data_IF_283827396970
#
_entry.id   IF_283827396970
#
_cell.length_a   1.000
_cell.length_b   1.000
_cell.length_c   1.000
_cell.angle_alpha   90.00
_cell.angle_beta   90.00
_cell.angle_gamma   90.00
#
_symmetry.space_group_name_H-M   'P 1'
#
loop_
_entity.id
_entity.type
_entity.pdbx_description
1 polymer ?
#
# COMPACT_ATOMS: atom_id res chain seq x y z
N UNK A 1 -0.37 5.23 13.25
CA UNK A 1 0.82 6.18 12.75
C UNK A 1 -0.20 6.64 11.36
N UNK A 2 -0.18 8.19 11.71
CA UNK A 2 -1.09 9.08 10.58
C UNK A 2 -0.02 9.48 9.50
N UNK A 3 -1.27 8.97 8.80
CA UNK A 3 -1.08 9.55 7.26
C UNK A 3 -1.72 10.02 6.14
N UNK A 4 -1.02 11.27 5.70
CA UNK A 4 -1.88 12.58 5.04
C UNK A 4 -1.41 12.28 3.75
N UNK A 5 -2.37 12.19 2.34
CA UNK A 5 -1.90 12.38 1.05
C UNK A 5 -2.75 13.34 0.71
N UNK A 6 -2.05 14.49 -0.22
CA UNK A 6 -2.09 16.01 -0.36
C UNK A 6 -1.93 15.57 -1.97
N UNK A 7 -3.45 16.01 -2.60
CA UNK A 7 -3.45 16.53 -4.15
C UNK A 7 -2.94 17.81 -4.02
N UNK A 8 -2.37 17.87 -5.33
CA UNK A 8 -1.27 18.91 -5.25
C UNK A 8 -1.22 19.17 -6.88
N UNK A 9 -1.12 20.64 -7.73
CA UNK A 9 -1.24 20.88 -8.93
C UNK A 9 -0.05 20.23 -9.74
N UNK A 10 0.11 20.36 -10.82
CA UNK A 10 1.10 19.43 -11.78
C UNK A 10 1.26 18.13 -11.74
N UNK A 11 2.40 17.58 -11.79
CA UNK A 11 2.62 16.01 -12.30
C UNK A 11 2.83 14.60 -10.53
N UNK A 12 2.85 15.54 -9.59
CA UNK A 12 3.46 14.77 -8.52
C UNK A 12 2.11 15.61 -7.22
N UNK A 13 1.82 14.56 -6.24
CA UNK A 13 1.02 14.62 -5.13
C UNK A 13 2.11 14.45 -4.17
N UNK A 14 1.73 14.44 -2.95
CA UNK A 14 2.85 14.13 -1.52
C UNK A 14 1.71 13.09 -0.48
N UNK A 15 3.06 12.08 -0.26
CA UNK A 15 2.66 11.37 1.06
C UNK A 15 3.41 12.13 2.31
N UNK A 16 2.61 11.86 3.69
CA UNK A 16 3.45 12.48 4.49
C UNK A 16 2.95 11.43 5.57
N UNK A 17 3.72 10.75 6.46
CA UNK A 17 3.67 9.96 7.53
C UNK A 17 3.67 10.32 8.70
N UNK A 18 3.15 10.59 9.61
CA UNK A 18 3.67 11.19 10.88
C UNK A 18 3.69 10.01 12.05
N UNK A 19 4.60 9.73 12.42
CA UNK A 19 4.88 8.45 13.57
C UNK A 19 3.95 8.96 15.28
N UNK A 20 4.35 8.05 16.54
CA UNK A 20 3.76 8.88 17.54
C UNK A 20 4.83 9.69 18.09
N UNK A 21 6.09 9.39 17.80
CA UNK A 21 7.36 10.43 18.47
C UNK A 21 6.99 11.93 17.73
N UNK A 22 6.13 11.98 16.99
CA UNK A 22 6.19 13.15 16.17
C UNK A 22 6.99 13.73 15.11
N UNK A 23 7.77 12.50 14.72
CA UNK A 23 8.88 12.53 13.26
C UNK A 23 8.11 12.40 12.37
N UNK A 24 8.67 13.13 11.38
CA UNK A 24 7.63 12.66 10.10
C UNK A 24 8.49 11.91 8.72
N UNK A 25 8.01 11.57 8.21
CA UNK A 25 8.92 11.06 6.52
C UNK A 25 7.71 11.34 5.63
N UNK A 26 8.34 11.87 4.63
CA UNK A 26 7.87 12.25 3.06
C UNK A 26 7.85 12.11 2.24
N UNK A 27 7.43 11.80 1.19
CA UNK A 27 7.55 11.07 -0.38
C UNK A 27 6.62 12.07 -1.42
N UNK A 28 7.60 11.89 -2.67
CA UNK A 28 6.60 12.20 -4.00
C UNK A 28 5.89 11.09 -4.25
N UNK A 29 4.46 11.32 -4.87
CA UNK A 29 3.57 10.29 -5.48
C UNK A 29 3.59 10.98 -6.62
N UNK A 30 4.48 10.37 -7.68
CA UNK A 30 4.06 10.77 -9.52
C UNK A 30 2.00 10.74 -9.51
N UNK A 31 1.72 11.08 -10.44
CA UNK A 31 0.65 11.34 -10.82
C UNK A 31 0.86 10.16 -11.92
N UNK A 32 0.11 9.26 -12.04
CA UNK A 32 -0.15 8.01 -12.73
C UNK A 32 -1.83 7.76 -13.62
N UNK A 33 -2.92 8.58 -13.31
CA UNK A 33 -4.25 8.45 -13.58
C UNK A 33 -4.72 7.68 -13.19
N UNK A 34 -4.49 6.67 -12.23
CA UNK A 34 -5.20 5.82 -10.99
C UNK A 34 -4.66 6.29 -9.57
N UNK A 35 -5.21 5.69 -8.72
CA UNK A 35 -5.34 6.14 -7.16
C UNK A 35 -3.57 5.90 -7.13
N UNK A 36 -2.92 7.06 -6.53
CA UNK A 36 -1.69 6.83 -6.12
C UNK A 36 -1.18 5.49 -5.61
N UNK A 37 0.03 4.96 -6.01
CA UNK A 37 0.65 3.66 -5.22
C UNK A 37 0.66 3.47 -3.85
N UNK A 38 0.87 4.61 -3.48
CA UNK A 38 1.40 4.51 -1.68
C UNK A 38 -0.19 4.58 -0.98
N UNK A 39 -1.15 5.34 -1.64
CA UNK A 39 -2.28 5.08 -1.40
C UNK A 39 -3.30 4.10 -1.48
N UNK A 40 -2.41 2.94 -2.81
CA UNK A 40 -3.10 1.14 -2.86
C UNK A 40 -2.79 0.25 -1.68
N UNK A 41 -1.43 0.58 -1.16
CA UNK A 41 -1.04 -0.12 -0.18
C UNK A 41 -1.38 0.40 0.83
N UNK A 42 -1.85 1.40 1.27
CA UNK A 42 -2.74 1.73 2.57
C UNK A 42 -3.65 1.05 2.51
N UNK A 43 -4.82 1.14 1.25
CA UNK A 43 -5.92 -0.03 1.10
C UNK A 43 -5.75 -1.33 1.27
N UNK A 44 -4.46 -1.65 0.87
CA UNK A 44 -4.86 -3.25 0.69
C UNK A 44 -3.99 -3.56 1.92
N UNK A 45 -3.00 -2.98 2.56
CA UNK A 45 -2.74 -3.36 3.66
C UNK A 45 -3.63 -3.41 5.60
N UNK A 46 -4.48 -2.18 4.74
CA UNK A 46 -5.19 -2.08 5.97
C UNK A 46 -6.50 -2.82 6.02
N UNK A 47 -6.93 -3.14 4.80
CA UNK A 47 -7.98 -4.12 4.36
C UNK A 47 -7.82 -5.67 4.92
N UNK A 48 -6.31 -6.22 4.38
CA UNK A 48 -5.64 -7.70 5.02
C UNK A 48 -5.47 -7.50 6.37
N UNK A 49 -5.26 -6.51 6.67
CA UNK A 49 -4.43 -6.52 8.30
C UNK A 49 -2.92 -6.87 7.74
N UNK A 50 -2.35 -6.42 6.47
CA UNK A 50 -0.66 -6.74 6.65
C UNK A 50 -0.02 -5.59 7.89
N UNK A 51 0.87 -6.49 8.45
CA UNK A 51 1.24 -5.80 9.63
C UNK A 51 3.35 -5.47 9.34
N UNK A 52 3.55 -6.18 8.55
CA UNK A 52 4.89 -6.20 8.35
C UNK A 52 5.12 -5.53 6.63
N UNK A 53 3.67 -5.19 6.16
CA UNK A 53 4.01 -4.60 4.79
C UNK A 53 4.87 -3.20 5.00
N UNK A 54 4.46 -2.62 3.98
CA UNK A 54 4.99 -1.28 3.31
C UNK A 54 5.37 -0.08 4.14
N UNK A 55 4.00 -0.01 4.85
CA UNK A 55 4.05 0.57 6.33
C UNK A 55 4.46 0.80 7.42
N UNK A 56 4.92 -0.58 7.37
CA UNK A 56 5.46 -0.75 8.62
C UNK A 56 6.82 -0.64 8.41
N UNK A 57 8.12 -0.77 7.47
CA UNK A 57 9.04 0.21 7.24
C UNK A 57 8.75 1.54 7.44
N UNK A 58 8.06 2.07 6.96
CA UNK A 58 7.90 3.60 7.13
C UNK A 58 7.74 4.00 8.71
N UNK A 59 6.67 2.86 9.70
CA UNK A 59 6.53 2.89 11.06
C UNK A 59 8.20 3.23 11.68
N UNK A 60 8.90 1.82 11.07
CA UNK A 60 9.75 1.87 11.59
C UNK A 60 10.89 2.81 11.30
N UNK A 61 10.98 3.72 10.87
CA UNK A 61 12.08 4.70 10.58
C UNK A 61 12.95 4.44 9.05
N UNK A 62 12.57 3.76 8.64
CA UNK A 62 13.61 3.19 7.66
C UNK A 62 13.35 3.96 5.95
N UNK A 63 12.09 4.76 6.02
CA UNK A 63 11.84 5.44 4.97
C UNK A 63 10.97 4.96 4.13
N UNK A 64 11.47 5.62 2.50
CA UNK A 64 10.71 5.25 1.39
C UNK A 64 11.47 4.44 0.57
N UNK A 65 11.73 3.12 0.20
CA UNK A 65 11.98 2.20 -0.77
C UNK A 65 12.52 2.93 -2.00
N UNK A 66 13.41 3.31 -1.85
CA UNK A 66 13.74 4.09 -3.91
C UNK A 66 14.17 3.31 -4.97
N UNK A 67 14.08 2.17 -4.57
CA UNK A 67 14.76 1.41 -5.97
C UNK A 67 13.15 0.29 -5.85
N UNK A 68 13.37 -0.67 -6.98
CA UNK A 68 11.78 -0.96 -7.37
C UNK A 68 12.26 -2.92 -6.94
N UNK A 69 11.62 -3.47 -6.52
CA UNK A 69 11.46 -4.86 -5.54
C UNK A 69 12.33 -5.59 -6.86
N UNK A 70 12.64 -7.26 -5.72
CA UNK A 70 12.94 -7.19 -4.66
C UNK A 70 13.74 -6.08 -3.45
N UNK A 71 13.23 -5.95 -2.41
CA UNK A 71 14.12 -5.22 -1.36
C UNK A 71 15.22 -5.62 -0.74
N UNK A 72 16.14 -5.37 -0.62
CA UNK A 72 17.48 -6.11 0.32
C UNK A 72 17.04 -5.93 1.42
N UNK A 73 16.56 -6.63 2.62
CA UNK A 73 16.61 -6.90 4.17
C UNK A 73 17.91 -6.29 4.27
N UNK A 74 18.88 -6.23 4.55
CA UNK A 74 20.04 -5.88 4.76
C UNK A 74 20.31 -3.91 4.61
N UNK A 75 19.66 -3.72 3.37
CA UNK A 75 19.27 -2.25 3.51
C UNK A 75 18.69 -1.70 4.48
N UNK A 76 17.32 -2.31 4.79
CA UNK A 76 16.25 -1.54 5.45
C UNK A 76 16.71 -1.85 7.10
N UNK A 77 17.62 -2.63 7.46
CA UNK A 77 17.69 -3.23 8.98
C UNK A 77 16.41 -4.00 9.54
N UNK A 78 15.89 -4.66 8.62
CA UNK A 78 14.71 -5.65 8.86
C UNK A 78 15.04 -7.02 8.02
N UNK A 79 14.85 -7.83 9.60
CA UNK A 79 15.31 -9.30 9.40
C UNK A 79 14.40 -9.88 8.28
N UNK A 80 12.89 -9.80 8.04
CA UNK A 80 12.01 -10.03 7.52
C UNK A 80 10.96 -9.22 6.71
N UNK A 81 11.19 -8.69 4.91
CA UNK A 81 10.54 -8.37 4.03
C UNK A 81 9.13 -9.26 3.54
N UNK A 82 9.11 -10.38 4.15
CA UNK A 82 8.38 -11.06 3.40
C UNK A 82 6.64 -10.79 3.42
N UNK A 83 5.84 -10.14 4.11
CA UNK A 83 4.82 -9.37 3.76
C UNK A 83 4.89 -8.36 3.67
N UNK A 84 5.89 -7.50 3.31
CA UNK A 84 6.18 -6.25 2.52
C UNK A 84 6.36 -6.47 0.69
N UNK A 85 7.09 -7.70 0.37
CA UNK A 85 7.02 -8.18 -0.80
C UNK A 85 5.95 -8.72 -1.28
N UNK A 86 5.33 -9.27 -0.43
CA UNK A 86 3.79 -9.86 -0.28
C UNK A 86 2.89 -8.39 -0.79
N UNK A 87 2.63 -7.22 0.02
CA UNK A 87 2.02 -6.13 -0.21
C UNK A 87 2.25 -5.85 -1.21
N UNK A 88 3.58 -5.50 -1.93
CA UNK A 88 3.61 -5.10 -3.17
C UNK A 88 3.59 -6.33 -4.83
N UNK A 89 3.11 -7.45 -4.77
CA UNK A 89 2.42 -8.07 -5.25
C UNK A 89 1.38 -7.97 -5.24
N UNK A 90 0.61 -7.68 -4.55
CA UNK A 90 -0.94 -7.15 -4.60
C UNK A 90 -1.24 -5.96 -4.71
N UNK A 91 -0.32 -5.10 -4.59
CA UNK A 91 -0.45 -3.85 -5.13
C UNK A 91 -0.56 -3.88 -6.41
N UNK A 92 0.58 -4.20 -7.04
CA UNK A 92 0.67 -4.26 -8.66
C UNK A 92 -0.49 -4.81 -9.33
N UNK A 93 -0.72 -6.53 -8.88
CA UNK A 93 -1.91 -6.81 -9.27
C UNK A 93 -3.42 -6.24 -9.34
N UNK A 94 -3.77 -5.43 -8.09
CA UNK A 94 -4.63 -4.49 -8.24
C UNK A 94 -4.73 -3.13 -9.15
N UNK A 95 -2.93 -2.80 -9.84
CA UNK A 95 -2.91 -1.64 -10.04
C UNK A 95 -3.73 -2.15 -11.54
N UNK A 96 -2.62 -3.46 -12.10
CA UNK A 96 -3.11 -3.65 -13.51
C UNK A 96 -4.97 -4.00 -13.60
N UNK A 97 -5.71 -4.17 -12.77
CA UNK A 97 -7.09 -4.10 -12.83
C UNK A 97 -7.81 -2.48 -12.39
N UNK A 98 -6.62 -2.06 -12.01
CA UNK A 98 -7.40 -0.33 -11.98
C UNK A 98 -6.86 0.40 -12.85
N UNK A 99 -5.92 0.30 -14.17
CA UNK A 99 -5.34 0.33 -15.18
C UNK A 99 -6.44 -0.20 -16.10
N UNK A 100 -7.10 -1.66 -16.51
CA UNK A 100 -8.10 -2.23 -16.95
C UNK A 100 -9.51 -1.76 -16.04
N UNK A 101 -9.42 -0.26 -15.97
CA UNK A 101 -11.17 0.11 -15.62
C UNK A 101 -11.47 -0.97 -14.47
N UNK A 102 -11.23 -0.98 -13.68
CA UNK A 102 -11.50 -1.92 -12.32
C UNK A 102 -12.19 -3.35 -12.57
N UNK A 103 -11.70 -4.00 -13.46
CA UNK A 103 -12.11 -4.98 -14.48
C UNK A 103 -11.41 -6.03 -13.89
N UNK A 104 -12.07 -7.38 -12.94
CA UNK A 104 -11.68 -8.22 -12.25
C UNK A 104 -11.14 -9.16 -13.02
N UNK A 105 -9.65 -9.78 -12.96
CA UNK A 105 -9.01 -10.65 -13.45
C UNK A 105 -9.89 -11.86 -13.13
N UNK A 106 -10.19 -12.79 -13.85
CA UNK A 106 -10.56 -13.82 -13.97
C UNK A 106 -9.47 -14.69 -12.71
N UNK A 107 -8.34 -14.88 -13.37
CA UNK A 107 -7.05 -15.74 -12.68
C UNK A 107 -6.45 -15.11 -11.25
N UNK A 108 -7.13 -13.78 -10.97
CA UNK A 108 -6.19 -12.94 -10.22
C UNK A 108 -5.21 -14.00 -9.30
N UNK A 109 -5.68 -14.38 -8.23
CA UNK A 109 -5.32 -15.66 -7.44
C UNK A 109 -3.39 -16.50 -7.54
N UNK A 110 -3.99 -16.44 -9.66
CA UNK A 110 -2.57 -17.49 -9.90
C UNK A 110 -1.55 -16.09 -9.96
N UNK A 111 -2.05 -15.08 -11.04
CA UNK A 111 -1.16 -14.00 -11.23
C UNK A 111 -0.89 -13.49 -10.06
N UNK A 112 -1.32 -13.50 -8.88
CA UNK A 112 -0.65 -13.39 -7.31
C UNK A 112 0.32 -13.87 -7.28
N UNK A 113 -0.24 -15.01 -7.27
CA UNK A 113 1.10 -16.44 -7.08
C UNK A 113 2.31 -16.78 -7.93
N UNK A 114 2.13 -16.09 -9.27
CA UNK A 114 3.47 -15.67 -10.20
C UNK A 114 4.05 -14.75 -9.81
N UNK A 115 3.56 -13.47 -9.28
CA UNK A 115 4.16 -12.31 -9.02
C UNK A 115 4.89 -12.36 -7.64
N UNK A 116 4.65 -13.41 -6.47
CA UNK A 116 5.08 -13.91 -5.65
C UNK A 116 6.31 -14.73 -5.05
N UNK A 117 5.58 -15.45 -6.21
CA UNK A 117 7.32 -16.68 -6.57
C UNK A 117 8.04 -15.78 -7.57
N UNK A 118 8.00 -14.74 -7.91
CA UNK A 118 9.23 -14.23 -8.84
C UNK A 118 9.99 -12.89 -8.00
N UNK A 119 9.19 -12.89 -6.73
CA UNK A 119 10.12 -12.54 -5.30
C UNK A 119 10.14 -12.98 -4.11
N UNK A 120 10.42 -14.40 -4.59
CA UNK A 120 10.86 -15.89 -3.81
C UNK A 120 10.25 -15.66 -2.36
N UNK A 121 8.82 -15.57 -2.23
CA UNK A 121 8.01 -15.22 -1.55
C UNK A 121 6.85 -16.24 -1.76
N UNK A 122 6.30 -16.80 -0.50
CA UNK A 122 4.39 -17.25 -0.99
C UNK A 122 3.55 -16.55 -1.06
N UNK A 123 2.33 -16.61 -1.60
CA UNK A 123 1.70 -15.36 -1.84
C UNK A 123 0.85 -15.44 -0.32
N UNK A 124 0.56 -14.51 -0.03
CA UNK A 124 -0.07 -13.94 1.62
C UNK A 124 -1.74 -14.85 2.50
N UNK A 125 -1.28 -15.51 3.28
CA UNK A 125 -2.02 -16.27 3.82
C UNK A 125 -3.64 -15.50 4.03
N UNK A 126 -3.60 -14.46 3.75
CA UNK A 126 -5.40 -13.46 4.13
C UNK A 126 -5.59 -13.23 2.69
N UNK A 127 -5.34 -13.62 1.92
CA UNK A 127 -5.64 -14.07 0.47
C UNK A 127 -6.51 -14.88 0.08
N UNK A 128 -8.05 -14.56 0.15
CA UNK A 128 -9.50 -15.32 0.11
C UNK A 128 -9.96 -14.44 -0.98
N UNK A 129 -10.61 -15.19 -1.97
CA UNK A 129 -11.48 -14.71 -2.60
C UNK A 129 -12.29 -13.57 -2.04
N UNK A 130 -13.37 -13.56 -0.79
CA UNK A 130 -13.92 -12.58 -0.37
C UNK A 130 -13.05 -11.41 0.16
N UNK A 131 -11.60 -11.57 0.76
CA UNK A 131 -10.78 -10.65 1.05
C UNK A 131 -10.23 -9.62 -0.34
N UNK A 132 -10.02 -10.46 -1.40
CA UNK A 132 -9.94 -10.03 -2.45
C UNK A 132 -11.46 -9.07 -2.91
N UNK A 133 -12.44 -9.40 -2.81
CA UNK A 133 -13.67 -8.31 -3.23
C UNK A 133 -13.90 -7.57 -2.28
N UNK A 134 -12.83 -7.14 -0.93
CA UNK A 134 -13.06 -6.62 0.05
C UNK A 134 -12.04 -5.42 -0.46
N UNK A 135 -11.10 -5.72 -0.89
CA UNK A 135 -9.88 -4.60 -1.37
C UNK A 135 -10.71 -3.98 -2.32
N UNK A 136 -11.26 -4.54 -3.83
CA UNK A 136 -11.46 -4.07 -4.49
C UNK A 136 -12.39 -3.10 -4.69
N UNK A 137 -13.21 -3.36 -3.68
CA UNK A 137 -14.66 -2.11 -2.99
C UNK A 137 -13.98 -1.20 -2.29
N UNK A 138 -13.04 -1.44 -1.48
CA UNK A 138 -11.97 -0.14 -0.93
C UNK A 138 -11.21 0.77 -1.87
N UNK A 139 -10.91 -0.30 -2.88
CA UNK A 139 -10.36 0.47 -3.86
C UNK A 139 -10.92 1.25 -4.80
N UNK A 140 -12.37 1.20 -4.77
CA UNK A 140 -12.89 2.10 -6.05
C UNK A 140 -13.14 3.14 -4.83
N UNK A 141 -13.81 2.90 -3.26
CA UNK A 141 -13.94 3.95 -2.29
C UNK A 141 -13.04 5.31 -2.93
N UNK A 142 -12.02 4.62 -2.04
CA UNK A 142 -10.69 5.77 -1.98
C UNK A 142 -10.49 6.31 -3.47
N UNK A 143 -10.53 5.71 -4.37
CA UNK A 143 -10.58 6.50 -5.80
C UNK A 143 -11.47 7.25 -6.00
N UNK A 144 -12.81 7.06 -5.71
CA UNK A 144 -13.63 8.04 -5.37
C UNK A 144 -13.30 9.04 -4.33
N UNK A 145 -13.19 8.97 -3.36
CA UNK A 145 -12.80 9.92 -2.33
C UNK A 145 -11.81 10.88 -3.02
N UNK A 146 -10.43 10.15 -3.35
CA UNK A 146 -9.52 10.85 -3.68
C UNK A 146 -9.63 11.86 -4.98
N UNK A 147 -10.64 11.10 -5.87
CA UNK A 147 -11.25 12.58 -7.19
C UNK A 147 -12.08 13.35 -6.73
N UNK A 148 -12.56 13.06 -5.53
CA UNK A 148 -13.18 14.08 -4.82
C UNK A 148 -12.67 15.54 -4.69
N UNK A 149 -11.40 15.14 -4.19
CA UNK A 149 -10.50 16.19 -3.49
C UNK A 149 -10.23 16.95 -4.74
N UNK A 150 -10.32 18.44 -4.35
CA UNK A 150 -9.61 19.62 -4.72
C UNK A 150 -8.55 19.98 -4.60
N UNK A 151 -7.40 19.76 -5.89
CA UNK A 151 -5.76 20.85 -5.33
C UNK A 151 -5.90 21.88 -4.43
N UNK A 152 -4.75 21.17 -3.62
CA UNK A 152 -4.81 21.71 -1.91
C UNK A 152 -5.03 20.67 -1.12
N UNK A 153 -6.08 20.16 -0.99
CA UNK A 153 -6.70 19.03 -0.19
C UNK A 153 -5.97 18.14 0.39
N UNK A 154 -5.78 17.72 1.21
CA UNK A 154 -5.40 16.34 2.02
C UNK A 154 -6.32 14.94 2.39
N UNK A 155 -6.41 14.50 2.02
CA UNK A 155 -6.93 12.66 3.07
C UNK A 155 -6.22 12.64 3.93
N UNK A 156 -6.60 12.35 5.06
CA UNK A 156 -6.01 12.41 6.27
C UNK A 156 -6.50 11.00 6.81
N UNK A 157 -5.76 9.82 6.87
CA UNK A 157 -6.11 8.84 7.53
C UNK A 157 -4.77 8.05 8.60
N UNK A 158 -5.21 6.94 9.05
CA UNK A 158 -4.56 6.25 10.36
C UNK A 158 -4.22 4.90 9.86
N UNK A 159 -2.92 4.43 10.33
CA UNK A 159 -2.56 3.10 9.91
C UNK A 159 -2.34 2.37 10.87
N UNK A 160 -4.34 2.17 11.61
CA UNK A 160 -4.22 1.18 13.24
C UNK A 160 -3.95 -0.20 13.36
N UNK A 161 -3.97 -0.58 11.96
CA UNK A 161 -3.69 -1.78 11.92
C UNK A 161 -2.15 -2.61 12.19
N UNK A 162 -1.39 -1.51 12.16
CA UNK A 162 -0.12 -1.74 12.75
C UNK A 162 0.25 -1.36 14.26
N UNK A 163 -0.67 -1.13 15.25
CA UNK A 163 -0.91 -1.51 16.35
C UNK A 163 -1.02 -2.58 17.29
N UNK A 164 -0.32 -3.63 17.74
CA UNK A 164 -0.81 -4.73 18.25
C UNK A 164 -1.89 -4.68 19.20
N UNK A 165 -3.12 -4.72 19.03
CA UNK A 165 -4.20 -5.17 20.49
C UNK A 165 -3.10 -5.77 21.41
N UNK A 166 -2.86 -5.25 22.68
CA UNK A 166 -2.45 -5.60 23.97
C UNK A 166 -3.89 -6.44 24.08
N UNK A 167 -3.98 -7.86 24.08
CA UNK A 167 -5.11 -8.58 24.74
C UNK A 167 -4.66 -8.61 26.37
N UNK A 168 -5.07 -7.56 27.26
CA UNK A 168 -5.03 -7.89 28.18
C UNK A 168 -6.38 -8.65 28.88
#
# INVERSE_FOLDING_TARGET
MQVYFKKCDGKVDWLECVRQDGSSTRCPMPKQGILPHDLVHYVVESTLALRHGFYRLIAAGVGFPTSAPPWDADQFQIEDLTEALQAESLVECFQAEMWNGFQPSENFLEILEVTCQQRQVASPAQVTEENVQRVRSQLQHFTQTWDALSVGQTLAVHATWLHERSNV
#
